data_IF_284611521517
#
_entry.id   IF_284611521517
#
_cell.length_a   1.000
_cell.length_b   1.000
_cell.length_c   1.000
_cell.angle_alpha   90.00
_cell.angle_beta   90.00
_cell.angle_gamma   90.00
#
_symmetry.space_group_name_H-M   'P 1'
#
loop_
_entity.id
_entity.type
_entity.pdbx_description
1 polymer ?
#
# COMPACT_ATOMS: atom_id res chain seq x y z
N UNK A 1 25.22 44.45 -35.87
CA UNK A 1 26.03 43.68 -36.30
C UNK A 1 26.87 43.70 -34.89
N UNK A 2 27.45 42.56 -34.43
CA UNK A 2 28.12 43.07 -33.02
C UNK A 2 29.44 41.69 -33.09
N UNK A 3 30.58 42.31 -32.51
CA UNK A 3 32.03 41.79 -32.44
C UNK A 3 31.99 40.51 -31.98
N UNK A 4 32.65 39.34 -32.22
CA UNK A 4 32.77 38.12 -31.51
C UNK A 4 33.80 38.58 -30.31
N UNK A 5 33.87 38.00 -29.10
CA UNK A 5 34.48 38.08 -27.91
C UNK A 5 35.57 37.70 -27.90
N UNK A 6 35.35 36.16 -28.96
CA UNK A 6 36.73 35.34 -28.75
C UNK A 6 37.81 35.68 -29.91
N UNK A 7 37.51 35.58 -30.96
CA UNK A 7 37.93 36.01 -32.22
C UNK A 7 38.36 37.04 -33.18
N UNK A 8 37.34 38.50 -32.49
CA UNK A 8 37.16 40.07 -33.01
C UNK A 8 36.28 39.51 -34.16
N UNK A 9 35.93 38.49 -34.96
CA UNK A 9 34.85 38.67 -36.14
C UNK A 9 33.77 39.59 -35.90
N UNK A 10 33.43 39.76 -37.08
CA UNK A 10 32.00 40.54 -37.03
C UNK A 10 30.73 39.16 -37.23
N UNK A 11 30.38 39.06 -36.37
CA UNK A 11 29.07 38.20 -36.18
C UNK A 11 27.51 39.23 -36.56
N UNK A 12 26.87 38.90 -37.82
CA UNK A 12 25.57 39.01 -38.13
C UNK A 12 24.12 38.75 -37.29
N UNK A 13 23.25 39.73 -37.25
CA UNK A 13 22.38 40.04 -35.87
C UNK A 13 21.58 38.93 -35.99
N UNK A 14 21.23 37.90 -36.96
CA UNK A 14 20.44 36.54 -37.20
C UNK A 14 21.18 35.32 -36.82
N UNK A 15 22.61 35.96 -36.72
CA UNK A 15 23.61 34.61 -36.10
C UNK A 15 23.51 34.43 -34.49
N UNK A 16 23.08 33.25 -34.44
CA UNK A 16 23.52 32.69 -32.81
C UNK A 16 24.75 32.41 -32.29
N UNK A 17 25.52 32.28 -33.14
CA UNK A 17 26.63 32.05 -33.40
C UNK A 17 28.16 32.56 -34.25
N UNK A 18 29.13 32.63 -33.56
CA UNK A 18 30.18 33.25 -34.86
C UNK A 18 30.61 31.84 -35.58
N UNK A 19 30.32 32.55 -36.60
CA UNK A 19 30.81 31.72 -38.35
C UNK A 19 32.18 31.07 -38.50
N UNK A 20 33.81 32.43 -37.88
CA UNK A 20 34.48 32.04 -37.65
C UNK A 20 34.93 31.56 -36.80
N UNK A 21 34.50 30.80 -35.48
CA UNK A 21 34.98 30.83 -34.53
C UNK A 21 34.28 29.55 -33.52
N UNK A 22 33.12 29.58 -33.84
CA UNK A 22 31.80 28.85 -33.36
C UNK A 22 31.69 29.53 -31.94
N UNK A 23 32.16 30.62 -31.51
CA UNK A 23 31.94 31.15 -30.24
C UNK A 23 30.08 31.56 -30.25
N UNK A 24 29.58 31.23 -29.23
CA UNK A 24 28.37 31.54 -28.93
C UNK A 24 27.80 33.10 -28.60
N UNK A 25 27.07 34.17 -29.39
CA UNK A 25 27.11 35.52 -29.30
C UNK A 25 26.50 35.79 -28.32
N UNK A 26 27.57 36.89 -27.05
CA UNK A 26 27.01 37.00 -26.06
C UNK A 26 26.06 37.96 -25.63
N UNK A 27 24.49 37.85 -25.14
CA UNK A 27 23.20 38.55 -25.20
C UNK A 27 22.17 38.22 -25.30
N UNK A 28 22.51 36.82 -26.24
CA UNK A 28 21.47 35.48 -26.62
C UNK A 28 21.00 35.15 -25.43
N UNK A 29 20.23 35.67 -24.67
CA UNK A 29 19.69 35.00 -23.79
C UNK A 29 18.69 34.27 -24.11
N UNK A 30 18.61 32.83 -23.94
CA UNK A 30 17.18 32.16 -24.73
C UNK A 30 16.57 32.78 -23.77
N UNK A 31 15.48 33.05 -24.92
CA UNK A 31 14.20 33.19 -24.09
C UNK A 31 14.09 31.42 -23.84
N UNK A 32 13.73 31.30 -22.52
CA UNK A 32 13.07 29.95 -22.06
C UNK A 32 11.91 29.82 -22.71
N UNK A 33 11.92 29.22 -23.95
CA UNK A 33 10.37 28.26 -23.86
C UNK A 33 10.28 27.51 -22.62
N UNK A 34 8.87 27.84 -22.18
CA UNK A 34 8.52 26.94 -20.95
C UNK A 34 9.06 26.07 -21.62
N UNK A 35 9.82 24.98 -20.38
CA UNK A 35 9.81 23.64 -20.71
C UNK A 35 8.84 22.78 -20.73
N UNK A 36 7.87 22.55 -21.30
CA UNK A 36 6.73 21.58 -21.77
C UNK A 36 7.25 20.59 -21.57
N UNK A 37 7.24 19.93 -20.27
CA UNK A 37 8.03 18.72 -19.80
C UNK A 37 7.24 17.90 -20.83
N UNK A 38 7.08 16.58 -22.10
CA UNK A 38 6.80 15.44 -22.62
C UNK A 38 6.24 14.90 -21.33
N UNK A 39 5.04 15.31 -20.99
CA UNK A 39 4.08 13.87 -20.07
C UNK A 39 4.45 12.69 -20.49
N UNK A 40 5.64 12.41 -19.43
CA UNK A 40 6.57 10.94 -20.08
C UNK A 40 4.88 9.75 -20.09
N UNK A 41 5.05 9.64 -21.20
CA UNK A 41 3.91 8.48 -22.04
C UNK A 41 4.52 7.56 -21.44
N UNK A 42 3.36 6.68 -20.62
CA UNK A 42 3.55 5.92 -19.69
C UNK A 42 3.90 4.92 -20.56
N UNK A 43 4.78 4.25 -20.83
CA UNK A 43 4.90 2.79 -21.65
C UNK A 43 3.75 2.30 -21.24
N UNK A 44 2.60 1.38 -22.11
CA UNK A 44 1.60 0.89 -21.66
C UNK A 44 2.14 -0.94 -21.64
N UNK A 45 3.09 -0.84 -19.95
CA UNK A 45 3.43 -2.27 -19.70
C UNK A 45 2.10 -3.00 -19.51
N UNK A 46 2.19 -4.15 -20.49
CA UNK A 46 1.49 -5.45 -20.31
C UNK A 46 0.85 -5.53 -18.99
N UNK A 47 0.53 -4.53 -17.90
CA UNK A 47 0.04 -5.08 -16.38
C UNK A 47 -1.20 -5.82 -17.01
N UNK A 48 -1.35 -7.10 -15.61
CA UNK A 48 -2.14 -7.85 -15.27
C UNK A 48 -3.42 -7.10 -14.95
N UNK A 49 -4.62 -6.88 -15.69
CA UNK A 49 -5.38 -6.82 -14.72
C UNK A 49 -5.61 -6.03 -13.19
N UNK A 50 -4.58 -7.77 -12.59
CA UNK A 50 -4.57 -7.83 -11.04
C UNK A 50 -4.13 -6.96 -10.75
N UNK A 51 -2.83 -6.39 -11.24
CA UNK A 51 -2.00 -5.54 -10.22
C UNK A 51 -2.63 -4.01 -10.42
N UNK A 52 -3.60 -3.86 -11.84
CA UNK A 52 -4.45 -2.16 -11.46
C UNK A 52 -5.50 -2.61 -10.05
N UNK A 53 -6.32 -3.89 -10.25
CA UNK A 53 -6.88 -3.70 -8.84
C UNK A 53 -6.16 -3.57 -7.63
N UNK A 54 -5.33 -4.52 -7.66
CA UNK A 54 -4.46 -4.44 -6.44
C UNK A 54 -3.88 -2.47 -5.51
N UNK A 55 -3.45 -1.89 -7.08
CA UNK A 55 -3.01 -0.74 -6.66
C UNK A 55 -4.49 0.21 -6.38
N UNK A 56 -5.15 -0.17 -6.79
CA UNK A 56 -6.57 0.52 -6.35
C UNK A 56 -6.92 0.39 -4.77
N UNK A 57 -6.89 -1.06 -4.78
CA UNK A 57 -7.30 -1.62 -2.98
C UNK A 57 -6.27 -0.95 -2.27
N UNK A 58 -5.10 -0.62 -2.44
CA UNK A 58 -3.65 -0.27 -1.69
C UNK A 58 -3.60 1.35 -1.69
N UNK A 59 -4.68 2.29 -2.22
CA UNK A 59 -4.33 3.48 -2.17
C UNK A 59 -4.45 3.88 -0.83
N UNK A 60 -3.51 5.16 -0.57
CA UNK A 60 -3.14 5.52 1.26
C UNK A 60 -4.67 5.62 1.90
N UNK A 61 -5.98 6.51 1.00
CA UNK A 61 -7.10 7.12 1.49
C UNK A 61 -8.14 5.60 1.83
N UNK A 62 -8.07 4.92 0.96
CA UNK A 62 -8.80 3.25 0.93
C UNK A 62 -8.54 2.67 2.11
N UNK A 63 -6.95 2.56 2.61
CA UNK A 63 -6.12 1.76 3.75
C UNK A 63 -6.64 2.54 5.11
N UNK A 64 -7.01 4.13 5.17
CA UNK A 64 -7.49 4.62 5.87
C UNK A 64 -8.62 4.23 6.34
N UNK A 65 -9.76 4.39 5.12
CA UNK A 65 -10.53 3.98 5.38
C UNK A 65 -11.35 2.92 5.77
N UNK A 66 -10.48 1.36 5.41
CA UNK A 66 -11.18 0.27 5.99
C UNK A 66 -10.65 -0.05 7.20
N UNK A 67 -9.57 0.83 7.69
CA UNK A 67 -8.93 0.55 8.82
C UNK A 67 -9.83 0.78 10.25
N UNK A 68 -10.39 2.54 9.48
CA UNK A 68 -11.36 2.93 10.30
C UNK A 68 -12.48 2.24 10.29
N UNK A 69 -13.62 1.31 8.84
CA UNK A 69 -14.01 0.81 8.92
C UNK A 69 -14.23 -0.71 9.90
N UNK A 70 -12.73 -1.17 10.12
CA UNK A 70 -12.89 -2.30 10.43
C UNK A 70 -12.67 -2.03 12.30
N UNK A 71 -12.09 -1.02 12.83
CA UNK A 71 -11.91 -0.67 13.84
C UNK A 71 -13.58 -0.52 14.36
N UNK A 72 -14.42 0.29 13.48
CA UNK A 72 -15.90 0.62 14.42
C UNK A 72 -16.74 -0.98 13.92
N UNK A 73 -16.49 -1.73 12.68
CA UNK A 73 -16.80 -3.34 13.11
C UNK A 73 -16.67 -4.11 14.54
N UNK A 74 -15.48 -3.90 14.57
CA UNK A 74 -14.70 -4.41 16.06
C UNK A 74 -15.38 -4.56 16.79
N UNK A 75 -15.36 -2.96 17.53
CA UNK A 75 -16.54 -2.20 18.24
C UNK A 75 -17.91 -2.83 18.30
N UNK A 76 -18.77 -3.05 17.44
CA UNK A 76 -20.24 -3.13 17.38
C UNK A 76 -20.10 -4.60 17.38
N UNK A 77 -19.11 -5.67 16.83
CA UNK A 77 -19.21 -6.78 17.38
C UNK A 77 -19.23 -7.30 18.97
N UNK A 78 -17.79 -6.36 19.37
CA UNK A 78 -17.90 -6.39 20.93
C UNK A 78 -19.23 -5.62 21.77
N UNK A 79 -19.91 -4.88 21.41
CA UNK A 79 -21.26 -4.51 21.77
C UNK A 79 -21.93 -5.52 21.91
N UNK A 80 -22.29 -6.10 20.80
CA UNK A 80 -22.94 -7.14 19.97
C UNK A 80 -22.88 -8.29 21.61
N UNK A 81 -21.96 -8.71 21.34
CA UNK A 81 -21.31 -9.97 22.07
C UNK A 81 -21.98 -9.70 23.99
N UNK A 82 -21.66 -8.03 23.91
CA UNK A 82 -22.16 -8.15 25.47
C UNK A 82 -23.34 -8.23 25.62
N UNK A 83 -24.54 -7.73 25.02
CA UNK A 83 -25.92 -7.44 25.44
C UNK A 83 -26.92 -8.77 24.23
N UNK A 84 -25.48 -9.59 23.80
CA UNK A 84 -26.50 -11.09 23.00
C UNK A 84 -26.05 -11.91 23.78
N UNK A 85 -26.75 -12.21 24.87
CA UNK A 85 -26.27 -13.46 25.73
C UNK A 85 -27.03 -14.77 25.56
N UNK A 86 -26.49 -14.88 24.47
CA UNK A 86 -27.28 -16.18 23.67
C UNK A 86 -26.06 -17.31 22.97
N UNK A 87 -24.50 -16.93 22.66
CA UNK A 87 -23.72 -17.98 21.99
C UNK A 87 -22.11 -17.64 22.03
N UNK A 88 -21.88 -17.55 23.05
CA UNK A 88 -20.70 -16.42 23.48
C UNK A 88 -19.88 -17.58 23.16
N UNK A 89 -19.52 -18.74 22.82
CA UNK A 89 -18.61 -19.52 22.26
C UNK A 89 -18.66 -19.41 20.68
N UNK A 90 -19.60 -19.61 20.34
CA UNK A 90 -19.77 -19.66 18.29
C UNK A 90 -18.88 -18.00 18.17
N UNK A 91 -19.76 -17.25 18.48
CA UNK A 91 -19.49 -15.68 18.22
C UNK A 91 -17.71 -15.71 18.83
N UNK A 92 -17.03 -16.09 19.75
CA UNK A 92 -15.74 -16.24 19.88
C UNK A 92 -14.90 -16.40 19.25
N UNK A 93 -15.25 -18.00 18.55
CA UNK A 93 -14.96 -18.74 17.11
C UNK A 93 -14.56 -17.50 16.09
N UNK A 94 -16.01 -17.38 15.76
CA UNK A 94 -16.64 -16.13 14.51
C UNK A 94 -15.26 -15.17 14.79
N UNK A 95 -15.01 -14.55 15.71
CA UNK A 95 -14.48 -13.40 15.88
C UNK A 95 -12.66 -13.74 15.86
N UNK A 96 -11.95 -14.45 16.15
CA UNK A 96 -10.92 -15.26 16.31
C UNK A 96 -10.48 -15.19 14.85
N UNK A 97 -11.31 -15.96 13.91
CA UNK A 97 -10.98 -16.24 12.47
C UNK A 97 -10.83 -15.06 12.11
N UNK A 98 -11.90 -14.34 12.36
CA UNK A 98 -11.69 -12.72 11.48
C UNK A 98 -10.44 -12.09 12.15
N UNK A 99 -10.15 -11.67 13.26
CA UNK A 99 -8.89 -11.19 13.76
C UNK A 99 -7.81 -11.82 12.97
N UNK A 100 -7.57 -13.48 13.16
CA UNK A 100 -6.67 -14.05 12.52
C UNK A 100 -6.52 -13.92 11.05
N UNK A 101 -7.54 -13.90 10.18
CA UNK A 101 -7.46 -13.26 8.79
C UNK A 101 -7.02 -12.10 8.25
N UNK A 102 -7.38 -11.10 9.27
CA UNK A 102 -7.29 -9.83 9.25
C UNK A 102 -6.00 -9.73 9.42
N UNK A 103 -5.36 -9.97 10.16
CA UNK A 103 -4.00 -9.94 10.50
C UNK A 103 -2.83 -10.58 10.33
N UNK A 104 -3.17 -11.53 9.13
CA UNK A 104 -2.24 -12.30 8.17
C UNK A 104 -2.40 -11.47 6.91
N UNK A 105 -3.42 -10.34 6.15
CA UNK A 105 -3.41 -9.64 5.41
C UNK A 105 -2.55 -8.27 5.45
N UNK A 106 -3.09 -8.00 6.74
CA UNK A 106 -2.32 -6.32 7.06
C UNK A 106 -1.09 -7.39 6.91
N UNK A 107 -0.34 -7.86 7.78
CA UNK A 107 1.13 -8.36 7.63
C UNK A 107 1.84 -8.95 6.29
N UNK A 108 0.82 -9.41 5.37
CA UNK A 108 1.13 -9.47 4.02
C UNK A 108 1.45 -8.55 2.94
N UNK A 109 0.07 -7.64 3.20
CA UNK A 109 0.06 -6.30 2.44
C UNK A 109 0.85 -5.28 2.76
N UNK A 110 1.65 -5.50 4.16
CA UNK A 110 2.64 -4.10 4.59
C UNK A 110 4.08 -4.74 4.00
N UNK A 111 4.34 -5.89 4.32
CA UNK A 111 5.53 -6.61 3.51
C UNK A 111 5.85 -6.24 1.81
N UNK A 112 4.27 -6.19 1.04
CA UNK A 112 4.51 -6.54 -0.12
C UNK A 112 4.52 -5.09 -1.20
N UNK A 113 4.24 -4.15 -0.78
CA UNK A 113 4.06 -3.11 -0.42
C UNK A 113 5.16 -1.78 -0.42
N UNK A 114 6.15 -1.65 -1.53
CA UNK A 114 7.22 -1.96 -1.70
C UNK A 114 7.05 0.14 -1.56
N UNK A 115 5.68 0.72 -2.73
CA UNK A 115 5.48 1.98 -2.29
C UNK A 115 4.99 3.01 -0.82
N UNK A 116 4.86 2.47 -0.14
CA UNK A 116 4.45 3.06 1.60
C UNK A 116 5.65 3.36 2.19
N UNK A 117 4.92 4.44 3.21
CA UNK A 117 6.28 5.29 3.78
C UNK A 117 6.52 4.05 5.08
N UNK A 118 8.12 4.43 5.44
CA UNK A 118 8.43 3.27 5.95
C UNK A 118 7.68 2.78 7.59
N UNK A 119 7.36 4.29 7.93
CA UNK A 119 6.66 4.31 9.38
C UNK A 119 5.13 3.40 9.15
N UNK A 120 3.97 3.58 7.78
CA UNK A 120 3.14 3.31 7.99
C UNK A 120 3.28 1.62 7.47
N UNK A 121 4.17 1.24 6.74
CA UNK A 121 4.93 -0.14 6.72
C UNK A 121 5.09 -0.73 8.18
N UNK A 122 5.63 -0.23 8.66
CA UNK A 122 6.00 -0.92 10.26
C UNK A 122 5.00 -0.55 11.16
N UNK A 123 4.21 0.24 10.90
CA UNK A 123 2.78 0.55 11.71
C UNK A 123 1.33 -0.82 11.03
N UNK A 124 2.18 -1.10 10.26
CA UNK A 124 0.51 -1.99 9.56
C UNK A 124 1.45 -3.65 9.92
N UNK A 125 2.54 -3.83 10.05
CA UNK A 125 3.50 -5.11 10.80
C UNK A 125 2.84 -4.90 12.08
N UNK A 126 3.25 -4.09 12.70
CA UNK A 126 2.94 -4.23 13.92
C UNK A 126 1.79 -4.45 14.33
N UNK A 127 0.45 -4.03 14.12
CA UNK A 127 -0.88 -4.27 14.29
C UNK A 127 -1.25 -5.80 13.47
N UNK A 128 -1.05 -5.97 12.41
CA UNK A 128 -1.03 -7.50 12.24
C UNK A 128 -0.47 -8.37 12.99
N UNK A 129 1.00 -8.28 13.45
CA UNK A 129 1.40 -8.76 14.41
C UNK A 129 0.00 -9.00 16.08
N UNK A 130 -0.22 -7.92 16.76
CA UNK A 130 -0.61 -8.06 17.70
C UNK A 130 -2.22 -8.29 17.42
N UNK A 131 -2.75 -8.28 15.90
CA UNK A 131 -4.17 -8.90 16.15
C UNK A 131 -3.91 -10.63 16.12
N UNK A 132 -3.19 -11.22 15.27
CA UNK A 132 -2.79 -12.74 15.33
C UNK A 132 -2.09 -12.83 16.66
N UNK A 133 -1.60 -11.96 17.65
CA UNK A 133 -1.44 -12.99 19.01
C UNK A 133 -2.39 -12.60 19.89
N UNK A 134 -3.44 -12.03 19.72
CA UNK A 134 -4.75 -11.39 19.91
C UNK A 134 -5.63 -12.91 19.99
N UNK A 135 -5.89 -12.90 18.77
CA UNK A 135 -6.17 -14.05 18.59
C UNK A 135 -5.92 -15.01 18.78
N UNK A 136 -4.71 -15.52 19.27
CA UNK A 136 -3.70 -16.52 19.36
C UNK A 136 -4.49 -16.54 21.17
N UNK A 137 -4.21 -15.84 21.76
CA UNK A 137 -5.06 -15.60 23.09
C UNK A 137 -6.05 -16.15 23.61
N UNK A 138 -7.05 -15.63 22.52
CA UNK A 138 -8.42 -15.42 22.09
C UNK A 138 -8.39 -17.65 21.92
N UNK A 139 -7.94 -17.77 21.37
CA UNK A 139 -8.01 -19.04 20.76
C UNK A 139 -7.47 -20.29 22.04
N UNK A 140 -6.32 -19.82 22.87
CA UNK A 140 -6.09 -20.79 23.90
C UNK A 140 -6.71 -20.64 25.22
N UNK A 141 -7.65 -19.88 25.44
CA UNK A 141 -8.68 -19.89 26.28
C UNK A 141 -9.84 -20.61 26.00
N UNK A 142 -9.87 -21.43 24.40
CA UNK A 142 -10.70 -21.94 23.84
C UNK A 142 -10.11 -23.59 24.17
N UNK A 143 -8.78 -23.90 24.16
CA UNK A 143 -8.24 -25.26 24.37
C UNK A 143 -9.08 -26.26 25.51
N UNK A 144 -9.37 -25.61 26.43
CA UNK A 144 -10.87 -26.01 27.34
C UNK A 144 -12.56 -27.01 26.29
N UNK A 145 -11.89 -26.51 25.13
CA UNK A 145 -13.21 -27.61 24.20
C UNK A 145 -12.57 -28.29 23.33
N UNK A 146 -11.08 -28.74 23.13
CA UNK A 146 -10.74 -29.62 22.44
C UNK A 146 -11.25 -31.09 22.52
N UNK A 147 -11.95 -31.22 24.52
CA UNK A 147 -12.02 -32.96 24.22
C UNK A 147 -13.80 -33.11 23.54
N UNK A 148 -14.50 -32.20 23.32
CA UNK A 148 -15.85 -31.77 22.44
C UNK A 148 -15.67 -32.45 20.67
N UNK A 149 -14.61 -31.90 20.38
CA UNK A 149 -14.52 -32.09 18.93
C UNK A 149 -13.85 -33.24 18.58
N UNK A 150 -13.00 -33.94 19.49
CA UNK A 150 -12.76 -35.31 19.42
C UNK A 150 -14.13 -36.53 19.72
N UNK A 151 -14.73 -36.18 20.10
CA UNK A 151 -15.81 -37.07 20.81
C UNK A 151 -16.80 -36.77 19.55
N UNK A 152 -17.04 -35.67 18.79
CA UNK A 152 -17.61 -35.63 17.89
C UNK A 152 -16.85 -36.34 16.69
N UNK A 153 -15.75 -36.54 16.41
CA UNK A 153 -15.07 -36.97 15.67
C UNK A 153 -14.87 -38.54 15.64
N UNK A 154 -14.83 -38.74 16.71
CA UNK A 154 -15.00 -40.68 17.52
C UNK A 154 -16.58 -40.89 17.12
N UNK A 155 -17.47 -40.63 17.09
CA UNK A 155 -18.96 -40.20 17.02
C UNK A 155 -19.39 -40.61 15.52
N UNK A 156 -18.44 -39.51 14.97
CA UNK A 156 -18.79 -40.21 13.06
C UNK A 156 -17.98 -40.97 12.58
N UNK A 157 -16.88 -41.80 13.52
CA UNK A 157 -15.99 -42.81 12.67
C UNK A 157 -16.09 -44.04 13.95
N UNK A 158 -16.97 -44.74 13.54
CA UNK A 158 -16.98 -45.83 14.88
C UNK A 158 -16.05 -47.26 14.33
N UNK A 159 -15.16 -46.82 13.75
CA UNK A 159 -14.16 -48.04 13.36
C UNK A 159 -12.33 -47.97 13.81
N UNK A 160 -12.69 -47.22 14.58
CA UNK A 160 -11.36 -47.01 15.24
C UNK A 160 -11.34 -46.66 16.83
#
# INVERSE_FOLDING_TARGET
MVKCSKCGANIPDEAEFCSACGAKKPGVQRVQQPVYRPMKASNPKNVSPLEDIFNMLFSKTVIILVIALGILFAWIGTVIVIFASGSADIATLISSIGFAAMGLFLTGGGIWNSKIDKFVRLAMVLIGIYLIAHSLYSLSSLSSMMPYLSNLWNGLNPYY
#
